data_IF_368643882381
#
_entry.id   IF_368643882381
#
_cell.length_a   1.000
_cell.length_b   1.000
_cell.length_c   1.000
_cell.angle_alpha   90.00
_cell.angle_beta   90.00
_cell.angle_gamma   90.00
#
_symmetry.space_group_name_H-M   'P 1'
#
loop_
_entity.id
_entity.type
_entity.pdbx_description
1 polymer ?
#
# COMPACT_ATOMS: atom_id res chain seq x y z
N UNK A 1 -18.39 -3.63 -1.70
CA UNK A 1 -17.05 -2.50 -1.05
C UNK A 1 -17.78 -2.10 -0.09
N UNK A 2 -16.75 -1.96 1.09
CA UNK A 2 -17.34 -1.39 2.10
C UNK A 2 -16.74 0.28 1.69
N UNK A 3 -17.70 0.76 2.32
CA UNK A 3 -17.57 2.17 1.84
C UNK A 3 -19.06 2.70 1.49
N UNK A 4 -19.86 2.57 1.87
CA UNK A 4 -21.29 3.67 2.11
C UNK A 4 -20.94 4.59 2.95
N UNK A 5 -19.65 5.63 2.96
CA UNK A 5 -20.16 6.96 3.29
C UNK A 5 -18.67 7.24 4.22
N UNK A 6 -17.73 5.96 4.44
CA UNK A 6 -16.37 6.44 4.91
C UNK A 6 -14.93 5.72 4.25
N UNK A 7 -13.89 6.08 4.73
CA UNK A 7 -12.50 6.68 3.77
C UNK A 7 -12.52 5.03 4.30
N UNK A 8 -12.23 3.87 3.24
CA UNK A 8 -11.44 2.58 4.30
C UNK A 8 -10.10 2.49 5.17
N UNK A 9 -9.43 3.65 5.22
CA UNK A 9 -8.06 4.31 5.72
C UNK A 9 -8.60 4.41 7.37
N UNK A 10 -10.23 5.09 7.15
CA UNK A 10 -10.88 5.19 8.91
C UNK A 10 -11.47 3.90 9.05
N UNK A 11 -11.47 2.71 8.87
CA UNK A 11 -11.85 1.75 9.30
C UNK A 11 -11.21 1.08 10.54
N UNK A 12 -12.20 0.85 11.54
CA UNK A 12 -11.86 0.64 13.24
C UNK A 12 -11.55 -0.50 13.69
N UNK A 13 -10.62 -0.66 14.24
CA UNK A 13 -9.99 -2.24 14.48
C UNK A 13 -9.88 -1.85 16.42
N UNK A 14 -10.92 -1.57 17.06
CA UNK A 14 -10.53 -1.08 18.54
C UNK A 14 -10.16 -0.41 18.85
N UNK A 15 -10.76 0.77 18.54
CA UNK A 15 -9.98 1.99 18.59
C UNK A 15 -8.86 2.31 17.44
N UNK A 16 -8.06 1.51 16.70
CA UNK A 16 -6.84 1.65 16.28
C UNK A 16 -7.43 2.21 14.58
N UNK A 17 -7.63 3.19 13.52
CA UNK A 17 -8.07 2.92 12.40
C UNK A 17 -6.87 2.55 11.45
N UNK A 18 -7.03 1.71 10.23
CA UNK A 18 -6.47 1.23 9.73
C UNK A 18 -5.02 2.31 9.22
N UNK A 19 -5.30 3.71 9.21
CA UNK A 19 -4.15 4.90 8.96
C UNK A 19 -3.27 4.98 10.28
N UNK A 20 -3.51 5.13 11.13
CA UNK A 20 -2.85 4.70 12.70
C UNK A 20 -2.00 3.64 12.54
N UNK A 21 -2.52 2.52 12.27
CA UNK A 21 -1.81 0.90 12.02
C UNK A 21 -0.65 1.29 11.01
N UNK A 22 -1.16 1.24 10.13
CA UNK A 22 -0.04 1.80 9.25
C UNK A 22 1.27 2.86 9.67
N UNK A 23 0.73 4.50 10.13
CA UNK A 23 1.42 5.40 10.34
C UNK A 23 2.33 4.85 11.87
N UNK A 24 1.79 3.95 12.47
CA UNK A 24 2.70 3.28 13.95
C UNK A 24 3.54 2.25 13.09
N UNK A 25 3.52 1.49 12.30
CA UNK A 25 4.72 0.79 10.76
C UNK A 25 5.62 2.18 10.46
N UNK A 26 5.31 3.19 10.27
CA UNK A 26 6.65 4.36 9.80
C UNK A 26 6.86 5.32 10.75
N UNK A 27 6.81 4.71 11.81
CA UNK A 27 7.11 6.09 13.29
C UNK A 27 8.85 6.38 12.96
N UNK A 28 9.44 6.03 12.30
CA UNK A 28 10.96 6.05 12.31
C UNK A 28 11.03 6.98 11.01
N UNK A 29 9.83 6.26 10.01
CA UNK A 29 10.60 7.40 8.41
C UNK A 29 10.16 8.98 8.58
N UNK A 30 11.20 9.45 8.63
CA UNK A 30 11.20 11.26 8.65
C UNK A 30 10.57 11.41 7.50
N UNK A 31 10.45 11.28 6.24
CA UNK A 31 9.14 11.75 5.30
C UNK A 31 8.15 10.86 5.19
N UNK A 32 6.96 11.10 5.61
CA UNK A 32 5.74 10.67 5.26
C UNK A 32 4.70 11.60 4.47
N UNK A 33 4.50 11.01 3.28
CA UNK A 33 3.30 11.94 2.53
C UNK A 33 2.16 11.12 2.14
N UNK A 34 1.19 11.48 2.55
CA UNK A 34 -0.50 11.05 2.55
C UNK A 34 -0.74 11.82 1.48
N UNK A 35 -1.14 10.80 0.14
CA UNK A 35 -1.89 11.57 -0.83
C UNK A 35 -3.93 11.06 -0.35
N UNK A 36 -4.16 12.36 -0.05
CA UNK A 36 -5.51 12.59 -0.06
C UNK A 36 -6.88 12.96 -1.17
N UNK A 37 -8.23 12.39 -1.02
CA UNK A 37 -9.07 13.11 -1.85
C UNK A 37 -10.39 12.71 -1.37
N UNK A 38 -11.16 11.88 -1.52
CA UNK A 38 -12.11 10.98 -1.24
C UNK A 38 -12.16 11.31 0.51
N UNK A 39 -13.24 11.89 0.63
CA UNK A 39 -13.45 12.64 2.29
C UNK A 39 -12.09 13.06 2.90
N UNK A 40 -11.25 13.92 2.25
CA UNK A 40 -9.86 14.28 2.61
C UNK A 40 -9.98 15.29 4.17
N UNK A 41 -10.99 15.82 5.02
CA UNK A 41 -11.01 16.43 5.88
C UNK A 41 -10.86 15.29 6.75
N UNK A 42 -11.66 14.28 6.97
CA UNK A 42 -11.97 13.16 7.78
C UNK A 42 -10.25 12.70 7.93
N UNK A 43 -9.94 12.47 6.83
CA UNK A 43 -8.61 11.95 6.65
C UNK A 43 -7.61 12.41 7.15
N UNK A 44 -6.96 14.04 7.11
CA UNK A 44 -6.52 14.77 7.79
C UNK A 44 -6.71 14.65 8.99
N UNK A 45 -8.15 14.78 9.30
CA UNK A 45 -8.68 14.83 10.95
C UNK A 45 -7.90 13.64 11.34
N UNK A 46 -7.74 13.02 11.02
CA UNK A 46 -7.32 11.43 11.32
C UNK A 46 -5.61 11.56 11.47
N UNK A 47 -5.21 11.96 10.38
CA UNK A 47 -3.50 11.99 10.26
C UNK A 47 -2.73 12.88 11.25
N UNK A 48 -3.76 14.09 11.67
CA UNK A 48 -2.96 14.90 12.46
C UNK A 48 -3.06 14.38 14.00
N UNK A 49 -3.94 13.58 14.36
CA UNK A 49 -3.96 12.80 15.34
C UNK A 49 -2.88 11.79 15.71
N UNK A 50 -2.74 10.89 14.58
CA UNK A 50 -1.91 10.09 14.59
C UNK A 50 -0.23 10.51 14.45
N UNK A 51 -0.07 11.13 13.36
CA UNK A 51 0.96 11.16 12.45
C UNK A 51 1.12 13.09 11.73
N UNK A 52 0.81 14.00 13.12
CA UNK A 52 0.91 15.71 12.64
C UNK A 52 1.93 16.45 11.64
N UNK A 53 3.09 15.16 11.89
CA UNK A 53 4.39 15.64 11.24
C UNK A 53 4.62 15.08 9.96
N UNK A 54 3.47 14.32 9.16
CA UNK A 54 3.06 13.90 7.95
C UNK A 54 2.70 14.97 7.00
N UNK A 55 3.26 15.18 5.83
CA UNK A 55 2.55 16.06 4.95
C UNK A 55 1.77 15.16 4.06
N UNK A 56 0.81 16.41 3.95
CA UNK A 56 -0.35 16.09 3.20
C UNK A 56 -0.36 16.21 1.80
N UNK A 57 -0.74 15.53 0.64
CA UNK A 57 -0.96 15.85 -0.56
C UNK A 57 -1.85 15.81 -1.16
N UNK A 58 -2.63 16.68 -2.18
CA UNK A 58 -3.79 16.69 -2.36
C UNK A 58 -3.96 16.26 -3.69
N UNK A 59 -5.09 14.93 -4.06
CA UNK A 59 -5.31 14.71 -5.01
C UNK A 59 -6.85 15.43 -5.48
N UNK A 60 -6.96 16.75 -6.00
CA UNK A 60 -8.35 16.78 -6.59
C UNK A 60 -9.27 16.42 -7.35
N UNK A 61 -8.14 15.71 -8.45
CA UNK A 61 -8.92 14.43 -9.34
C UNK A 61 -8.91 12.72 -9.21
N UNK A 62 -8.85 13.52 -7.82
CA UNK A 62 -9.05 11.19 -7.44
C UNK A 62 -10.11 10.69 -8.05
N UNK A 63 -11.27 11.16 -8.57
CA UNK A 63 -12.63 10.51 -9.44
C UNK A 63 -12.29 10.42 -10.48
N UNK A 64 -11.44 10.94 -11.09
CA UNK A 64 -10.86 10.79 -13.08
C UNK A 64 -9.38 10.07 -13.50
N UNK A 65 -9.03 9.79 -12.15
CA UNK A 65 -7.25 9.64 -11.63
C UNK A 65 -7.16 7.84 -11.52
N UNK A 66 -5.96 7.42 -11.35
CA UNK A 66 -5.80 6.27 -10.93
C UNK A 66 -4.72 6.35 -9.51
N UNK A 67 -5.08 5.51 -9.22
CA UNK A 67 -3.81 5.15 -7.60
C UNK A 67 -2.20 5.84 -8.14
N UNK A 68 -1.68 5.13 -9.14
CA UNK A 68 -0.79 5.76 -10.11
C UNK A 68 -0.41 7.42 -9.80
N UNK A 69 -1.10 8.29 -10.20
CA UNK A 69 -1.56 9.66 -10.34
C UNK A 69 -1.32 9.73 -8.73
N UNK A 70 -2.18 9.44 -8.25
CA UNK A 70 -1.54 9.54 -6.55
C UNK A 70 -0.17 9.63 -6.06
N UNK A 71 0.50 8.25 -6.36
CA UNK A 71 2.05 7.93 -6.43
C UNK A 71 2.69 9.04 -7.03
N UNK A 72 2.27 9.46 -8.08
CA UNK A 72 3.45 10.70 -8.75
C UNK A 72 3.41 11.96 -8.11
N UNK A 73 1.86 12.53 -7.71
CA UNK A 73 1.54 13.55 -6.88
C UNK A 73 2.80 13.08 -5.34
N UNK A 74 2.43 12.51 -5.01
CA UNK A 74 2.96 12.20 -3.32
C UNK A 74 4.68 12.19 -3.71
N UNK A 75 5.50 11.98 -4.79
CA UNK A 75 6.50 11.29 -5.49
C UNK A 75 7.13 12.93 -5.66
N UNK A 76 6.19 13.86 -5.97
CA UNK A 76 7.20 15.48 -6.44
C UNK A 76 7.83 16.00 -5.57
N UNK A 77 8.79 16.05 -6.07
CA UNK A 77 10.05 16.75 -5.55
C UNK A 77 11.04 15.87 -4.34
N UNK A 78 10.84 14.72 -4.46
CA UNK A 78 12.12 13.71 -3.90
C UNK A 78 12.75 13.13 -5.16
N UNK A 79 13.71 12.90 -4.25
CA UNK A 79 15.01 12.30 -5.27
C UNK A 79 14.93 10.63 -4.47
N UNK A 80 15.92 10.00 -5.08
CA UNK A 80 16.21 8.80 -4.86
C UNK A 80 15.30 7.51 -4.80
N UNK A 81 14.75 6.81 -3.51
CA UNK A 81 13.93 5.59 -3.57
C UNK A 81 13.01 6.24 -2.59
N UNK A 82 11.46 5.45 -2.84
CA UNK A 82 10.63 5.37 -2.11
C UNK A 82 9.60 3.85 -1.46
N UNK A 83 9.30 4.33 -0.52
CA UNK A 83 8.09 3.26 -0.37
C UNK A 83 6.67 3.83 -0.64
N UNK A 84 6.24 3.26 -1.27
CA UNK A 84 4.59 3.54 -1.77
C UNK A 84 3.89 2.07 -1.74
N UNK A 85 2.82 2.58 -0.90
CA UNK A 85 1.60 1.69 -0.59
C UNK A 85 0.73 2.53 -0.48
N UNK A 86 -0.75 1.24 -0.51
CA UNK A 86 -1.89 1.90 -0.50
C UNK A 86 -2.23 1.85 1.18
N UNK A 87 -3.26 2.67 1.46
CA UNK A 87 -3.70 3.02 2.50
C UNK A 87 -4.73 2.13 3.33
N UNK A 88 -5.44 1.24 2.68
CA UNK A 88 -6.59 -0.04 2.98
C UNK A 88 -5.54 -0.88 3.05
N UNK A 89 -4.60 -0.96 3.56
CA UNK A 89 -3.61 -1.93 4.66
C UNK A 89 -3.79 -2.29 5.60
N UNK A 90 -3.99 -4.01 6.09
CA UNK A 90 -3.32 -4.02 7.52
C UNK A 90 -1.95 -5.52 7.58
N UNK A 91 -0.82 -4.93 7.71
CA UNK A 91 -0.14 -5.53 7.84
C UNK A 91 0.91 -6.12 9.19
N UNK A 92 1.38 -7.46 8.89
CA UNK A 92 1.99 -7.83 10.08
C UNK A 92 3.71 -7.30 10.12
N UNK A 93 3.64 -6.45 11.18
CA UNK A 93 5.12 -5.51 11.48
C UNK A 93 6.07 -6.34 11.26
N UNK A 94 6.68 -7.38 11.68
CA UNK A 94 7.52 -8.08 11.47
C UNK A 94 8.05 -8.23 10.34
N UNK A 95 6.79 -8.99 9.10
CA UNK A 95 6.84 -8.93 7.77
C UNK A 95 7.71 -7.87 7.14
N UNK A 96 6.60 -6.66 7.87
CA UNK A 96 6.95 -5.35 6.75
C UNK A 96 8.19 -5.15 7.41
N UNK A 97 8.78 -5.29 8.55
CA UNK A 97 10.35 -4.93 8.87
C UNK A 97 11.30 -5.66 8.12
N UNK A 98 11.33 -6.61 7.86
CA UNK A 98 12.03 -7.83 7.34
C UNK A 98 11.96 -7.38 6.06
N UNK A 99 10.79 -6.54 5.16
CA UNK A 99 10.96 -6.52 3.79
C UNK A 99 11.59 -5.26 3.67
N UNK A 100 11.82 -4.34 4.73
CA UNK A 100 12.22 -2.95 4.86
C UNK A 100 13.83 -3.45 4.96
N UNK A 101 13.94 -4.06 5.35
CA UNK A 101 15.67 -4.61 5.94
C UNK A 101 16.53 -5.37 4.81
N UNK A 102 15.35 -5.61 3.63
CA UNK A 102 15.53 -5.86 2.31
C UNK A 102 15.55 -5.22 1.66
N UNK A 103 15.83 -3.71 1.54
CA UNK A 103 15.64 -2.77 0.30
C UNK A 103 16.55 -2.13 0.48
N UNK A 104 17.23 -2.04 -0.94
CA UNK A 104 18.60 -1.42 -1.12
C UNK A 104 18.76 0.23 -1.76
N UNK A 105 19.24 1.13 -1.84
CA UNK A 105 18.96 2.25 -2.26
C UNK A 105 19.29 1.90 -4.15
N UNK A 106 18.85 2.46 -5.07
CA UNK A 106 18.66 2.25 -6.18
C UNK A 106 18.43 0.82 -6.89
N UNK A 107 17.65 -0.38 -6.08
CA UNK A 107 16.94 -1.36 -6.67
C UNK A 107 15.46 -1.12 -6.18
N UNK A 108 14.83 -1.74 -7.30
CA UNK A 108 13.43 -2.19 -7.02
C UNK A 108 13.23 -3.39 -5.95
N UNK A 109 11.85 -3.12 -5.37
CA UNK A 109 11.78 -4.33 -4.68
C UNK A 109 10.14 -3.96 -4.68
N UNK A 110 9.64 -5.58 -4.66
CA UNK A 110 7.52 -5.91 -4.93
C UNK A 110 7.47 -6.52 -2.86
N UNK A 111 6.82 -6.04 -2.46
CA UNK A 111 5.77 -6.98 -1.46
C UNK A 111 5.19 -7.75 -1.89
N UNK A 112 5.35 -8.99 -2.06
CA UNK A 112 4.47 -10.47 -2.10
C UNK A 112 3.73 -10.77 -0.72
N UNK A 113 2.26 -11.27 -1.03
CA UNK A 113 1.65 -12.07 0.15
C UNK A 113 1.25 -13.37 -0.62
N UNK A 114 0.86 -14.13 0.23
CA UNK A 114 0.22 -15.42 -0.33
C UNK A 114 -1.16 -15.16 -0.81
N UNK A 115 -1.47 -15.49 -1.89
CA UNK A 115 -2.37 -15.33 -3.06
C UNK A 115 -3.92 -16.08 -1.98
N UNK A 116 -4.61 -14.96 -1.46
CA UNK A 116 -5.81 -15.21 -0.92
C UNK A 116 -7.17 -14.58 -1.83
N UNK A 117 -6.70 -13.16 -2.52
CA UNK A 117 -7.91 -12.36 -3.13
C UNK A 117 -8.14 -12.39 -4.25
N UNK A 118 -9.05 -12.80 -4.82
CA UNK A 118 -10.20 -12.94 -6.22
C UNK A 118 -9.63 -11.79 -7.41
N UNK A 119 -9.80 -11.10 -6.86
CA UNK A 119 -9.39 -9.75 -7.64
C UNK A 119 -7.56 -9.40 -7.68
N UNK A 120 -7.20 -9.87 -7.21
CA UNK A 120 -5.91 -9.90 -7.13
C UNK A 120 -4.69 -9.54 -8.19
N UNK A 121 -3.93 -8.85 -7.89
CA UNK A 121 -2.55 -8.59 -8.88
C UNK A 121 -1.75 -10.08 -8.85
N UNK A 122 -1.48 -10.63 -9.62
CA UNK A 122 -0.90 -12.24 -9.04
C UNK A 122 0.77 -12.25 -9.65
N UNK A 123 1.46 -12.53 -9.16
CA UNK A 123 3.29 -12.25 -9.58
C UNK A 123 3.31 -13.21 -10.11
N UNK A 124 4.06 -13.68 -10.85
CA UNK A 124 4.55 -14.18 -11.61
C UNK A 124 6.23 -14.45 -11.48
N UNK A 125 6.46 -15.50 -10.83
CA UNK A 125 7.94 -14.99 -10.64
C UNK A 125 9.19 -16.13 -10.88
N UNK A 126 10.42 -15.88 -11.16
CA UNK A 126 11.50 -16.32 -11.36
C UNK A 126 12.61 -16.88 -10.24
N UNK A 127 12.67 -17.63 -9.63
CA UNK A 127 13.15 -17.68 -8.19
C UNK A 127 12.60 -16.16 -7.17
N UNK A 128 13.75 -15.40 -6.24
CA UNK A 128 12.80 -14.14 -6.26
C UNK A 128 12.50 -13.50 -6.96
N UNK A 129 12.38 -12.98 -8.02
CA UNK A 129 11.92 -11.90 -8.81
C UNK A 129 10.87 -12.02 -9.46
N UNK A 130 10.51 -11.04 -9.52
CA UNK A 130 8.55 -10.61 -10.03
C UNK A 130 9.08 -10.45 -11.62
N UNK A 131 8.65 -11.20 -12.39
CA UNK A 131 8.99 -11.39 -13.89
C UNK A 131 7.87 -10.85 -14.42
N UNK A 132 6.77 -10.81 -14.16
CA UNK A 132 5.46 -10.72 -14.57
C UNK A 132 3.85 -10.29 -13.49
N UNK A 133 3.15 -9.50 -14.22
CA UNK A 133 1.74 -9.57 -13.54
C UNK A 133 0.83 -9.71 -14.23
N UNK A 134 -0.19 -10.88 -13.65
CA UNK A 134 -1.54 -11.47 -14.25
C UNK A 134 -2.93 -11.17 -13.22
N UNK A 135 -3.95 -10.82 -13.69
CA UNK A 135 -4.91 -10.72 -12.77
C UNK A 135 -5.77 -11.69 -13.36
N UNK A 136 -5.95 -12.48 -13.75
CA UNK A 136 -6.49 -14.17 -14.29
C UNK A 136 -5.30 -15.23 -14.03
N UNK A 137 -5.79 -16.71 -13.36
CA UNK A 137 -4.76 -18.07 -13.26
C UNK A 137 -4.06 -17.26 -11.99
N UNK A 138 -4.54 -17.29 -10.79
CA UNK A 138 -3.89 -17.18 -9.72
C UNK A 138 -2.81 -17.95 -9.86
N UNK A 139 -1.73 -17.19 -8.99
CA UNK A 139 -0.41 -17.92 -8.17
C UNK A 139 -0.33 -17.83 -7.42
N UNK A 140 1.33 -18.35 -6.94
CA UNK A 140 1.20 -18.25 -5.21
C UNK A 140 0.96 -17.15 -4.52
N UNK A 141 1.27 -16.24 -5.14
CA UNK A 141 1.62 -15.11 -4.52
C UNK A 141 0.69 -14.02 -5.76
N UNK A 142 0.39 -12.67 -4.74
CA UNK A 142 -0.10 -11.93 -5.13
C UNK A 142 1.18 -10.36 -4.46
N UNK A 143 0.75 -9.43 -5.29
CA UNK A 143 0.96 -7.94 -4.83
C UNK A 143 0.24 -7.37 -3.86
N UNK A 144 1.09 -7.12 -2.78
CA UNK A 144 0.24 -6.66 -1.56
C UNK A 144 0.31 -4.90 -1.55
N UNK A 145 0.63 -4.70 -2.86
CA UNK A 145 0.37 -2.56 -2.70
C UNK A 145 1.64 -2.44 -2.16
N UNK A 146 2.69 -2.79 -2.18
CA UNK A 146 3.72 -2.05 -1.34
C UNK A 146 4.91 -2.57 -1.83
N UNK A 147 5.22 -1.26 -2.03
CA UNK A 147 6.67 -1.58 -3.06
C UNK A 147 7.83 -0.16 -2.93
N UNK A 148 9.19 -0.69 -2.83
CA UNK A 148 10.14 0.16 -2.87
C UNK A 148 10.78 0.24 -4.21
N UNK A 149 10.23 1.71 -4.66
CA UNK A 149 10.56 1.64 -5.92
C UNK A 149 11.84 3.47 -6.51
N UNK A 150 12.55 3.61 -6.74
CA UNK A 150 12.63 5.03 -7.67
C UNK A 150 11.73 5.63 -7.75
N UNK A 151 12.31 7.10 -7.22
CA UNK A 151 11.13 7.98 -7.66
C UNK A 151 10.92 8.16 -9.32
N UNK A 152 12.02 8.47 -9.89
CA UNK A 152 12.00 8.25 -11.44
C UNK A 152 11.16 7.69 -12.02
N UNK A 153 10.46 6.44 -11.61
CA UNK A 153 9.58 5.55 -12.38
C UNK A 153 8.39 6.36 -12.31
N UNK A 154 8.03 7.38 -11.76
CA UNK A 154 6.55 8.23 -11.75
C UNK A 154 6.98 9.47 -12.21
N UNK A 155 7.60 10.04 -13.25
CA UNK A 155 8.23 11.45 -13.80
C UNK A 155 7.63 11.04 -15.15
N UNK A 156 6.97 10.10 -15.74
CA UNK A 156 6.20 9.82 -16.86
C UNK A 156 5.35 8.65 -17.04
N UNK A 157 4.07 9.39 -16.25
CA UNK A 157 3.24 8.05 -16.28
C UNK A 157 1.76 8.04 -17.01
N UNK A 158 1.27 7.45 -17.28
CA UNK A 158 0.14 7.11 -18.32
C UNK A 158 -1.40 7.23 -17.42
N UNK A 159 -2.78 7.03 -17.65
CA UNK A 159 -3.90 6.75 -16.69
C UNK A 159 -4.11 4.89 -17.08
N UNK A 160 -2.85 4.72 -16.31
CA UNK A 160 -3.17 3.34 -16.13
C UNK A 160 -3.50 2.23 -14.47
N UNK A 161 -3.36 1.06 -14.47
CA UNK A 161 -2.98 0.93 -12.72
C UNK A 161 -1.91 0.87 -12.79
N UNK A 162 -1.23 0.58 -11.36
CA UNK A 162 0.11 0.90 -11.00
C UNK A 162 0.76 -0.40 -11.50
N UNK A 163 -0.04 -1.37 -11.27
CA UNK A 163 1.05 -2.91 -11.65
C UNK A 163 1.41 -2.61 -13.42
N UNK A 164 0.66 -2.39 -13.93
CA UNK A 164 0.56 -2.18 -15.55
C UNK A 164 1.88 -1.13 -15.83
N UNK A 165 1.75 -0.17 -15.25
CA UNK A 165 3.19 0.74 -15.29
C UNK A 165 4.58 -0.11 -14.64
N UNK A 166 4.13 -0.81 -13.61
CA UNK A 166 5.59 -0.89 -13.40
C UNK A 166 5.66 -2.14 -14.34
N UNK A 167 5.39 -3.04 -15.43
CA UNK A 167 5.90 -3.79 -16.39
C UNK A 167 7.09 -3.57 -17.14
N UNK A 168 6.89 -2.29 -17.29
CA UNK A 168 8.21 -1.75 -17.92
C UNK A 168 9.36 -1.73 -17.29
N UNK A 169 9.34 -1.86 -16.24
CA UNK A 169 10.66 -2.20 -15.13
C UNK A 169 10.99 -3.55 -14.36
N UNK A 170 9.87 -4.82 -14.84
CA UNK A 170 10.58 -6.08 -14.51
C UNK A 170 11.92 -6.31 -15.47
N UNK A 171 12.51 -7.48 -14.68
CA UNK A 171 11.91 -8.11 -13.20
C UNK A 171 13.00 -7.10 -11.85
N UNK A 172 11.76 -7.28 -11.00
CA UNK A 172 12.18 -6.21 -9.95
C UNK A 172 12.71 -7.45 -8.46
N UNK A 173 13.41 -7.34 -7.51
CA UNK A 173 13.28 -7.86 -6.44
C UNK A 173 12.39 -8.10 -5.67
N UNK A 174 11.68 -8.95 -4.83
CA UNK A 174 10.61 -9.63 -3.96
C UNK A 174 11.26 -9.84 -2.27
N UNK A 175 10.63 -9.78 -1.72
CA UNK A 175 9.92 -10.00 -0.23
C UNK A 175 8.36 -10.45 0.44
N UNK A 176 8.39 -11.36 1.23
CA UNK A 176 7.29 -11.51 1.67
C UNK A 176 6.67 -10.87 2.76
N UNK A 177 5.64 -10.39 2.61
CA UNK A 177 4.69 -9.18 3.42
C UNK A 177 3.25 -9.97 3.77
N UNK A 178 3.22 -10.17 4.96
CA UNK A 178 1.76 -10.90 5.10
C UNK A 178 0.94 -9.05 5.55
N UNK A 179 -0.37 -9.04 4.36
CA UNK A 179 -0.85 -8.15 4.59
C UNK A 179 -2.30 -8.68 4.15
N UNK A 180 -3.06 -7.79 4.79
CA UNK A 180 -4.78 -7.88 4.01
C UNK A 180 -5.34 -6.42 3.33
N UNK A 181 -5.63 -6.56 2.75
CA UNK A 181 -6.63 -5.18 2.00
C UNK A 181 -7.94 -5.05 2.41
N UNK A 182 -8.80 -4.01 2.82
CA UNK A 182 -10.05 -3.75 3.27
C UNK A 182 -10.91 -3.49 2.20
N UNK A 183 -11.59 -4.31 1.41
CA UNK A 183 -11.82 -3.98 -0.02
C UNK A 183 -13.31 -4.30 0.18
N UNK A 184 -13.64 -5.20 0.62
CA UNK A 184 -15.04 -6.30 1.24
C UNK A 184 -15.71 -6.42 2.42
N UNK A 185 -16.70 -6.45 2.62
CA UNK A 185 -17.23 -6.67 4.30
C UNK A 185 -16.34 -8.35 4.90
N UNK A 186 -16.67 -9.07 3.59
CA UNK A 186 -15.43 -10.36 3.62
C UNK A 186 -14.05 -10.00 4.50
N UNK A 187 -13.50 -9.58 3.69
CA UNK A 187 -12.26 -9.19 3.77
C UNK A 187 -11.90 -8.58 5.35
N UNK A 188 -13.16 -7.56 5.30
CA UNK A 188 -12.85 -6.97 6.81
C UNK A 188 -13.34 -7.95 7.98
N UNK A 189 -14.32 -8.75 8.16
CA UNK A 189 -14.10 -9.90 8.76
C UNK A 189 -12.99 -11.03 9.21
N UNK A 190 -12.61 -11.02 7.84
CA UNK A 190 -11.20 -11.74 7.41
C UNK A 190 -10.01 -11.31 8.30
N UNK A 191 -9.79 -9.58 8.18
CA UNK A 191 -8.85 -9.29 9.30
C UNK A 191 -9.23 -9.15 10.89
N UNK A 192 -10.57 -8.71 11.30
CA UNK A 192 -10.92 -8.71 12.68
C UNK A 192 -10.24 -10.43 13.00
N UNK A 193 -10.82 -11.18 12.07
CA UNK A 193 -10.79 -12.87 12.59
C UNK A 193 -8.98 -13.02 12.74
N UNK A 194 -8.01 -12.44 12.12
CA UNK A 194 -6.78 -12.36 12.64
C UNK A 194 -6.27 -11.08 13.25
N UNK A 195 -7.17 -10.62 13.80
CA UNK A 195 -6.76 -8.88 14.40
C UNK A 195 -5.41 -8.89 14.93
N UNK A 196 -5.35 -9.88 16.24
CA UNK A 196 -3.92 -10.31 16.60
C UNK A 196 -2.45 -10.27 15.88
N UNK A 197 -2.65 -10.69 14.74
CA UNK A 197 -1.48 -10.60 13.35
C UNK A 197 -1.06 -9.43 13.51
N UNK A 198 -1.70 -8.38 13.57
CA UNK A 198 -1.24 -6.89 13.54
C UNK A 198 -1.08 -6.28 14.71
N UNK A 199 -1.16 -6.85 15.82
CA UNK A 199 -0.85 -6.48 17.01
C UNK A 199 -2.27 -5.29 17.37
N UNK A 200 -3.24 -6.04 16.66
CA UNK A 200 -4.44 -5.01 17.17
C UNK A 200 -6.11 -5.98 17.77
N UNK A 201 -6.84 -4.95 18.28
CA UNK A 201 -7.94 -6.16 19.36
C UNK A 201 -9.07 -6.43 18.39
N UNK A 202 -9.48 -7.39 18.01
CA UNK A 202 -11.10 -7.63 17.34
C UNK A 202 -12.02 -6.96 18.40
N UNK A 203 -12.72 -6.15 18.20
CA UNK A 203 -14.14 -5.72 18.93
C UNK A 203 -15.22 -5.90 17.94
#
# INVERSE_FOLDING_TARGET
RLGHGKPKCLVDFGGVSVLAHIMSLLKDVPDVRVVVGFMETAVIAELQRVRPDAIVVRNPSFRTTTTLHSYALGAQHLAGDCLFMDADLLIVPETFQAFLDGCRPGEARLALTASKTKDAVYAEMAGQAVTGFRREDPTAFEWSNISWLPVRYFEDIGMTAVYEHLRRYLPMASGEVVSFEIDTAEDLAQAKDNARLFGLTAT
#
